data_IF_948188191716
#
_entry.id   IF_948188191716
#
_cell.length_a   1.000
_cell.length_b   1.000
_cell.length_c   1.000
_cell.angle_alpha   90.00
_cell.angle_beta   90.00
_cell.angle_gamma   90.00
#
_symmetry.space_group_name_H-M   'P 1'
#
loop_
_entity.id
_entity.type
_entity.pdbx_description
1 polymer ?
#
# COMPACT_ATOMS: atom_id res chain seq x y z
N UNK A 1 19.98 -15.06 21.78
CA UNK A 1 18.81 -14.72 20.61
C UNK A 1 20.12 -13.94 19.46
N UNK A 2 21.14 -13.41 19.70
CA UNK A 2 21.64 -12.43 18.51
C UNK A 2 22.44 -13.65 17.99
N UNK A 3 23.10 -14.66 18.54
CA UNK A 3 23.55 -15.86 17.91
C UNK A 3 23.27 -17.06 17.13
N UNK A 4 22.02 -16.82 17.43
CA UNK A 4 20.97 -17.44 16.46
C UNK A 4 20.61 -17.23 15.32
N UNK A 5 20.26 -15.60 15.52
CA UNK A 5 21.22 -14.68 14.05
C UNK A 5 21.70 -14.65 14.09
N UNK A 6 22.80 -14.68 14.21
CA UNK A 6 24.24 -14.51 13.41
C UNK A 6 24.33 -15.84 12.73
N UNK A 7 24.19 -16.51 13.61
CA UNK A 7 24.40 -18.12 12.95
C UNK A 7 23.24 -18.56 11.44
N UNK A 8 21.82 -18.28 11.80
CA UNK A 8 21.38 -18.01 10.80
C UNK A 8 21.42 -17.07 9.40
N UNK A 9 22.08 -15.74 9.50
CA UNK A 9 22.18 -14.82 8.57
C UNK A 9 23.49 -15.76 7.22
N UNK A 10 24.21 -16.33 8.17
CA UNK A 10 25.13 -17.28 6.92
C UNK A 10 24.64 -18.79 7.00
N UNK A 11 23.92 -19.35 7.33
CA UNK A 11 23.23 -20.61 6.97
C UNK A 11 22.03 -20.50 5.70
N UNK A 12 21.07 -20.24 6.62
CA UNK A 12 19.49 -20.49 6.21
C UNK A 12 18.91 -19.26 5.28
N UNK A 13 19.34 -18.17 5.75
CA UNK A 13 19.19 -16.81 5.88
C UNK A 13 18.80 -16.60 4.15
N UNK A 14 19.57 -17.33 3.48
CA UNK A 14 19.53 -16.56 1.68
C UNK A 14 18.37 -17.40 1.10
N UNK A 15 17.96 -18.48 1.85
CA UNK A 15 17.24 -19.59 1.20
C UNK A 15 15.69 -19.03 1.90
N UNK A 16 15.66 -18.62 3.10
CA UNK A 16 14.38 -18.10 4.02
C UNK A 16 14.00 -16.54 3.00
N UNK A 17 14.65 -15.98 2.58
CA UNK A 17 14.90 -14.45 1.70
C UNK A 17 14.56 -15.06 1.02
N UNK A 18 14.47 -15.53 -0.01
CA UNK A 18 14.22 -16.11 -1.43
C UNK A 18 12.38 -16.65 -1.24
N UNK A 19 12.57 -17.53 -0.14
CA UNK A 19 11.18 -17.66 0.02
C UNK A 19 10.20 -16.59 0.28
N UNK A 20 10.89 -15.99 1.02
CA UNK A 20 9.58 -14.83 2.05
C UNK A 20 9.36 -14.18 0.15
N UNK A 21 10.24 -13.73 -0.56
CA UNK A 21 10.45 -13.04 -1.63
C UNK A 21 9.42 -13.62 -3.26
N UNK A 22 9.50 -14.56 -3.09
CA UNK A 22 8.33 -15.42 -3.97
C UNK A 22 7.24 -15.59 -3.68
N UNK A 23 6.86 -15.73 -1.44
CA UNK A 23 5.71 -15.39 -1.31
C UNK A 23 5.06 -13.74 -1.56
N UNK A 24 5.68 -12.46 -1.77
CA UNK A 24 5.68 -11.55 -1.77
C UNK A 24 5.55 -11.21 -3.13
N UNK A 25 5.60 -11.94 -4.02
CA UNK A 25 5.61 -11.84 -5.60
C UNK A 25 6.65 -11.16 -5.81
N UNK A 26 7.94 -10.57 -5.47
CA UNK A 26 8.94 -9.79 -5.72
C UNK A 26 9.37 -9.88 -7.32
N UNK A 27 9.89 -11.14 -7.10
CA UNK A 27 11.05 -12.11 -8.45
C UNK A 27 9.70 -11.85 -9.70
N UNK A 28 8.49 -12.37 -9.62
CA UNK A 28 7.54 -12.05 -10.20
C UNK A 28 7.38 -10.76 -10.79
N UNK A 29 7.62 -9.95 -10.04
CA UNK A 29 7.08 -8.55 -10.92
C UNK A 29 8.42 -7.62 -11.04
N UNK A 30 9.45 -7.70 -10.60
CA UNK A 30 10.78 -7.16 -11.15
C UNK A 30 11.51 -7.83 -12.35
N UNK A 31 11.28 -9.47 -12.27
CA UNK A 31 11.93 -9.98 -13.45
C UNK A 31 11.18 -10.68 -13.69
N UNK A 32 10.05 -11.20 -13.98
CA UNK A 32 8.97 -12.31 -14.57
C UNK A 32 9.53 -13.31 -13.84
N UNK A 33 9.40 -14.48 -14.74
CA UNK A 33 10.18 -16.13 -13.85
C UNK A 33 11.03 -16.16 -13.64
N UNK A 34 12.26 -15.19 -13.77
CA UNK A 34 13.18 -15.57 -13.15
C UNK A 34 13.59 -15.13 -11.52
N UNK A 35 14.94 -16.31 -10.94
CA UNK A 35 14.58 -15.98 -9.25
C UNK A 35 16.08 -15.91 -9.16
N UNK A 36 16.81 -15.08 -8.44
CA UNK A 36 17.86 -15.47 -7.57
C UNK A 36 17.89 -15.72 -5.95
N UNK A 37 18.95 -16.34 -5.56
CA UNK A 37 19.28 -16.25 -3.60
C UNK A 37 20.34 -15.46 -3.66
N UNK A 38 19.47 -14.32 -2.31
CA UNK A 38 20.24 -13.19 -2.05
C UNK A 38 21.11 -13.62 -0.88
N UNK A 39 22.52 -13.80 -1.05
CA UNK A 39 23.99 -14.25 -0.60
C UNK A 39 24.31 -13.48 0.13
N UNK A 40 24.19 -11.63 -0.37
CA UNK A 40 24.73 -10.81 0.17
C UNK A 40 23.45 -10.56 1.42
N UNK A 41 23.77 -10.61 2.67
CA UNK A 41 22.54 -9.91 3.48
C UNK A 41 23.09 -7.95 3.58
N UNK A 42 21.67 -7.09 3.65
CA UNK A 42 21.64 -5.72 3.32
C UNK A 42 20.96 -5.15 4.92
N UNK A 43 21.84 -4.45 5.67
CA UNK A 43 21.56 -4.09 6.78
C UNK A 43 21.28 -2.57 6.71
N UNK A 44 19.85 -2.19 6.36
CA UNK A 44 19.37 -1.13 6.00
C UNK A 44 18.79 -0.93 7.23
N UNK A 45 18.94 0.53 7.73
CA UNK A 45 18.10 1.34 8.74
C UNK A 45 17.64 2.78 7.99
N UNK A 46 16.76 2.87 8.52
CA UNK A 46 16.27 4.70 8.73
C UNK A 46 15.90 5.46 9.70
N UNK A 47 16.81 6.55 10.10
CA UNK A 47 16.98 7.35 11.00
C UNK A 47 15.40 8.21 11.33
N UNK A 48 14.91 7.92 12.68
CA UNK A 48 13.29 8.67 12.76
C UNK A 48 13.70 9.06 14.24
N UNK A 49 13.84 10.33 14.83
CA UNK A 49 13.73 11.26 15.90
C UNK A 49 15.06 10.25 16.69
N UNK A 50 15.78 10.74 15.69
CA UNK A 50 16.97 9.88 16.88
C UNK A 50 17.25 8.15 17.30
N UNK A 51 16.26 7.86 16.55
CA UNK A 51 16.23 5.84 16.64
C UNK A 51 16.34 5.44 15.60
N UNK A 52 17.20 4.22 15.43
CA UNK A 52 17.07 3.35 13.96
C UNK A 52 15.85 2.98 13.84
N UNK A 53 15.52 2.71 12.72
CA UNK A 53 14.04 2.03 12.09
C UNK A 53 14.78 0.77 11.39
N UNK A 54 15.22 -0.50 11.43
CA UNK A 54 15.41 -1.01 10.85
C UNK A 54 14.26 -1.75 9.70
N UNK A 55 15.03 -1.97 8.12
CA UNK A 55 14.71 -2.94 7.17
C UNK A 55 14.70 -4.32 7.25
N UNK A 56 13.64 -5.38 7.00
CA UNK A 56 13.76 -6.58 7.47
C UNK A 56 13.39 -6.91 6.18
N UNK A 57 12.20 -7.70 6.07
CA UNK A 57 11.37 -8.80 5.41
C UNK A 57 10.44 -8.90 4.95
N UNK A 58 9.88 -7.40 4.66
CA UNK A 58 8.32 -7.30 4.69
C UNK A 58 7.71 -6.53 5.90
N UNK A 59 8.49 -6.09 6.98
CA UNK A 59 7.70 -5.14 7.93
C UNK A 59 7.14 -3.83 7.15
N UNK A 60 6.77 -3.21 8.48
CA UNK A 60 5.79 -2.16 7.82
C UNK A 60 7.10 -0.93 8.45
N UNK A 61 7.08 -0.18 7.43
CA UNK A 61 7.74 1.24 7.71
C UNK A 61 7.15 2.75 6.97
N UNK A 62 6.28 3.33 8.04
CA UNK A 62 5.32 4.67 7.63
C UNK A 62 6.14 5.60 6.94
N UNK A 63 5.58 6.38 5.67
CA UNK A 63 6.69 7.27 4.54
C UNK A 63 7.35 8.38 5.56
N UNK A 64 6.63 8.78 7.20
CA UNK A 64 7.40 9.52 7.59
C UNK A 64 8.58 9.37 8.39
N UNK A 65 8.91 7.94 8.60
CA UNK A 65 9.75 7.15 8.83
C UNK A 65 11.08 6.84 8.04
N UNK A 66 10.97 7.08 7.03
CA UNK A 66 11.40 7.33 5.25
C UNK A 66 11.79 8.48 4.84
N UNK A 67 12.03 9.84 5.45
CA UNK A 67 11.91 11.07 4.80
C UNK A 67 13.12 11.38 3.96
N UNK A 68 14.34 10.51 4.46
CA UNK A 68 15.68 10.89 4.87
C UNK A 68 16.41 9.41 3.98
N UNK A 69 17.40 9.14 3.25
CA UNK A 69 18.37 8.29 2.77
C UNK A 69 18.51 7.07 3.73
N UNK A 70 18.27 5.66 3.80
CA UNK A 70 18.43 5.25 4.67
C UNK A 70 20.27 4.70 4.35
N UNK A 71 20.62 4.50 6.05
CA UNK A 71 22.14 3.69 6.00
C UNK A 71 22.25 2.50 5.66
N UNK A 72 23.43 2.23 4.86
CA UNK A 72 22.89 0.87 4.06
C UNK A 72 24.51 0.51 4.23
N UNK A 73 24.47 -0.91 5.18
CA UNK A 73 25.74 -1.21 5.36
C UNK A 73 25.69 -3.00 4.78
N UNK A 74 26.82 -3.34 4.03
CA UNK A 74 26.51 -4.80 3.27
C UNK A 74 28.10 -5.27 3.11
N UNK A 75 28.29 -7.02 3.78
CA UNK A 75 29.87 -6.69 3.60
C UNK A 75 30.30 -7.24 1.87
N UNK A 76 31.33 -6.39 1.93
CA UNK A 76 31.62 -6.40 -0.11
C UNK A 76 33.42 -6.23 0.29
N UNK A 77 33.83 -6.72 -0.63
CA UNK A 77 35.58 -6.84 -0.89
C UNK A 77 35.69 -5.14 -1.36
N UNK A 78 37.18 -4.76 -0.40
CA UNK A 78 37.52 -3.50 -1.58
C UNK A 78 37.70 -3.44 -2.99
N UNK A 79 38.02 -4.72 -3.39
CA UNK A 79 38.14 -4.26 -5.33
C UNK A 79 37.11 -4.62 -5.75
N UNK A 80 35.69 -4.81 -5.14
CA UNK A 80 34.33 -5.33 -5.81
C UNK A 80 33.64 -3.89 -6.06
N UNK A 81 33.02 -3.61 -7.25
CA UNK A 81 31.73 -2.42 -7.53
C UNK A 81 30.35 -3.11 -7.45
N UNK A 82 29.32 -2.48 -6.67
CA UNK A 82 28.36 -2.60 -6.71
C UNK A 82 27.27 -1.82 -7.04
N UNK A 83 25.56 -1.79 -7.34
CA UNK A 83 25.41 -1.18 -7.86
C UNK A 83 23.69 -1.27 -6.67
N UNK A 84 23.16 -0.39 -5.98
CA UNK A 84 21.84 -0.63 -4.92
C UNK A 84 20.79 0.42 -5.43
N UNK A 85 19.84 -0.55 -5.60
CA UNK A 85 18.31 -0.03 -6.48
C UNK A 85 17.42 -0.28 -5.19
N UNK A 86 16.14 1.24 -4.90
CA UNK A 86 14.83 0.75 -4.29
C UNK A 86 14.24 1.15 -5.66
N UNK A 87 13.23 0.31 -5.66
CA UNK A 87 11.75 0.33 -6.62
C UNK A 87 10.91 -0.34 -5.68
N UNK A 88 9.58 0.51 -6.86
CA UNK A 88 8.32 0.36 -6.24
C UNK A 88 7.70 0.21 -7.39
N UNK A 89 7.19 -1.30 -7.19
CA UNK A 89 6.34 -1.51 -8.21
C UNK A 89 5.17 -1.82 -8.53
N UNK A 90 4.78 -1.44 -7.14
CA UNK A 90 2.89 -0.75 -6.66
C UNK A 90 2.66 0.75 -6.93
N UNK A 91 3.36 1.46 -6.95
CA UNK A 91 3.53 2.56 -6.54
C UNK A 91 3.30 3.47 -8.15
N UNK A 92 3.30 3.18 -9.46
CA UNK A 92 3.12 3.82 -10.21
C UNK A 92 1.45 4.13 -10.67
N UNK A 93 1.52 5.58 -10.56
CA UNK A 93 0.03 6.39 -11.01
C UNK A 93 -0.59 6.35 -12.11
N UNK A 94 -0.01 6.11 -13.27
CA UNK A 94 -0.60 6.40 -14.62
C UNK A 94 -0.35 5.10 -15.38
N UNK A 95 1.10 4.45 -15.40
CA UNK A 95 0.85 2.82 -16.01
C UNK A 95 1.02 1.85 -15.20
N UNK A 96 0.04 0.68 -15.65
CA UNK A 96 0.17 -0.14 -15.38
C UNK A 96 1.50 -0.87 -15.56
N UNK A 97 1.83 -1.94 -14.42
CA UNK A 97 3.02 -2.70 -14.17
C UNK A 97 4.21 -2.30 -14.81
N UNK A 98 4.49 -0.98 -14.24
CA UNK A 98 5.43 0.17 -14.25
C UNK A 98 5.82 1.01 -12.75
N UNK A 99 7.32 0.59 -12.43
CA UNK A 99 7.92 0.80 -11.47
C UNK A 99 7.91 2.21 -11.31
N UNK A 100 8.50 2.71 -9.81
CA UNK A 100 9.07 4.01 -9.74
C UNK A 100 10.38 3.74 -9.01
N UNK A 101 11.83 4.27 -9.87
CA UNK A 101 12.67 4.33 -8.81
C UNK A 101 12.89 5.02 -7.96
N UNK A 102 13.35 4.55 -6.44
CA UNK A 102 13.38 5.35 -5.77
C UNK A 102 14.88 6.06 -5.35
N UNK A 103 15.49 5.32 -5.70
CA UNK A 103 16.95 5.57 -5.21
C UNK A 103 17.63 4.73 -6.30
N UNK A 104 18.87 5.14 -6.97
CA UNK A 104 20.06 4.30 -7.55
C UNK A 104 21.43 4.88 -7.39
N UNK A 105 22.09 3.80 -7.00
CA UNK A 105 23.53 4.47 -6.91
C UNK A 105 24.00 3.45 -7.25
N UNK A 106 25.19 3.96 -8.17
CA UNK A 106 26.30 2.59 -9.32
C UNK A 106 27.33 2.74 -8.85
N UNK A 107 28.82 1.72 -9.38
CA UNK A 107 29.67 2.01 -9.20
C UNK A 107 30.06 2.08 -7.38
N UNK A 108 29.67 1.51 -6.82
CA UNK A 108 29.70 1.55 -5.50
C UNK A 108 30.89 0.52 -5.24
N UNK A 109 32.19 1.53 -4.45
CA UNK A 109 33.52 0.65 -4.38
C UNK A 109 33.93 0.55 -2.59
N UNK A 110 33.72 -0.96 -2.41
CA UNK A 110 34.29 -1.65 -1.18
C UNK A 110 33.16 -1.54 0.29
N UNK A 111 31.78 -1.36 -0.91
CA UNK A 111 30.33 -1.22 0.46
C UNK A 111 30.16 -0.06 1.07
N UNK A 112 30.68 1.00 0.44
CA UNK A 112 30.49 2.33 1.06
C UNK A 112 29.78 2.98 -0.03
N UNK A 113 28.26 2.79 0.36
CA UNK A 113 27.13 3.65 -0.45
C UNK A 113 27.55 5.41 -0.39
N UNK A 114 28.45 5.75 0.22
CA UNK A 114 28.46 7.12 -0.23
C UNK A 114 29.69 7.30 -1.35
N UNK A 115 30.24 6.37 -1.73
CA UNK A 115 31.37 6.30 -2.63
C UNK A 115 31.07 6.65 -4.28
N UNK A 116 29.82 5.57 -3.88
CA UNK A 116 28.98 5.39 -4.84
C UNK A 116 28.84 6.74 -6.12
N UNK A 117 28.48 6.54 -7.18
CA UNK A 117 27.89 7.51 -8.08
C UNK A 117 26.21 7.68 -7.76
N UNK A 118 25.95 8.63 -7.08
CA UNK A 118 24.34 9.00 -7.43
C UNK A 118 24.02 8.83 -8.81
N UNK A 119 23.08 7.70 -9.61
CA UNK A 119 22.07 8.35 -10.39
C UNK A 119 20.84 8.83 -10.61
N UNK A 120 20.01 8.35 -9.42
CA UNK A 120 18.78 8.54 -9.15
C UNK A 120 18.76 9.19 -7.43
N UNK A 121 18.67 10.64 -7.41
CA UNK A 121 18.49 10.95 -6.02
C UNK A 121 17.16 10.21 -5.03
N UNK A 122 17.57 10.00 -3.68
CA UNK A 122 16.71 9.56 -2.96
C UNK A 122 15.22 9.80 -2.93
N UNK A 123 14.25 9.16 -2.88
CA UNK A 123 13.06 9.67 -2.92
C UNK A 123 12.01 9.04 -2.28
N UNK A 124 11.57 9.73 -0.98
CA UNK A 124 10.87 9.18 0.31
C UNK A 124 9.54 8.31 -0.69
N UNK A 125 9.30 7.21 -0.02
CA UNK A 125 8.20 6.85 -0.15
C UNK A 125 6.35 7.49 -0.30
N UNK A 126 5.75 7.23 -1.20
CA UNK A 126 4.58 8.30 -1.52
C UNK A 126 3.36 7.66 -1.67
N UNK A 127 2.70 6.30 -0.66
CA UNK A 127 1.66 5.37 -1.17
C UNK A 127 0.70 6.19 -1.50
N UNK A 128 -0.62 6.29 -2.41
CA UNK A 128 -1.38 7.39 -2.48
C UNK A 128 -2.51 6.76 -1.25
N UNK A 129 -3.85 7.36 -1.00
CA UNK A 129 -4.66 7.36 0.08
C UNK A 129 -5.64 6.20 -0.70
N UNK A 130 -5.93 4.84 0.22
CA UNK A 130 -6.31 3.68 -0.52
C UNK A 130 -6.06 2.81 -1.37
N UNK A 131 -5.01 3.49 -1.63
CA UNK A 131 -4.35 2.02 -2.51
C UNK A 131 -3.72 0.82 -1.39
N UNK A 132 -3.96 1.12 -0.34
CA UNK A 132 -3.24 -0.08 0.85
C UNK A 132 -1.77 -0.33 1.00
N UNK A 133 -1.07 -1.34 1.11
CA UNK A 133 0.40 -1.70 1.03
C UNK A 133 0.98 -1.70 0.01
N UNK A 134 2.00 -0.81 -0.09
CA UNK A 134 3.07 -0.35 -1.36
C UNK A 134 4.60 -1.78 -0.74
N UNK A 135 5.20 -2.13 -1.65
CA UNK A 135 6.67 -2.80 -1.38
C UNK A 135 7.56 -1.78 -2.02
N UNK A 136 8.44 -1.63 -1.02
CA UNK A 136 9.91 -0.98 -1.12
C UNK A 136 11.05 -1.91 -1.55
N UNK A 137 11.35 -2.21 -2.45
CA UNK A 137 12.23 -3.05 -2.71
C UNK A 137 13.90 -2.50 -3.10
N UNK A 138 14.74 -3.28 -1.88
CA UNK A 138 16.30 -2.89 -1.99
C UNK A 138 16.78 -4.27 -2.91
N UNK A 139 17.21 -3.93 -3.93
CA UNK A 139 18.24 -4.59 -4.81
C UNK A 139 19.44 -4.47 -4.55
N UNK A 140 20.24 -5.84 -4.03
CA UNK A 140 22.00 -4.84 -4.33
C UNK A 140 22.11 -5.78 -5.45
N UNK A 141 22.86 -5.46 -6.49
CA UNK A 141 23.93 -6.19 -7.41
C UNK A 141 25.44 -5.86 -7.40
N UNK A 142 26.17 -7.07 -8.20
CA UNK A 142 27.50 -6.95 -7.97
C UNK A 142 27.43 -6.61 -9.34
N UNK A 143 28.65 -5.87 -9.78
CA UNK A 143 29.40 -5.20 -10.89
C UNK A 143 30.60 -6.09 -11.58
N UNK A 144 30.63 -6.64 -12.53
CA UNK A 144 31.77 -6.91 -13.12
C UNK A 144 32.78 -6.24 -13.37
N UNK A 145 31.98 -5.04 -13.94
CA UNK A 145 33.18 -3.69 -14.72
C UNK A 145 32.33 -2.58 -14.07
N UNK A 146 33.00 -1.10 -13.73
CA UNK A 146 32.35 0.28 -14.34
C UNK A 146 31.23 0.18 -15.00
N UNK A 147 30.16 0.56 -14.75
CA UNK A 147 29.21 1.18 -15.31
C UNK A 147 28.66 2.84 -16.09
N UNK A 148 28.89 2.75 -17.27
CA UNK A 148 28.72 4.25 -17.22
C UNK A 148 27.30 4.46 -17.64
N UNK A 149 26.29 5.10 -16.44
CA UNK A 149 25.00 5.83 -16.19
C UNK A 149 24.58 7.21 -16.73
N UNK A 150 25.47 7.70 -17.89
CA UNK A 150 25.16 8.89 -18.44
C UNK A 150 24.06 8.73 -19.21
N UNK A 151 23.57 7.68 -19.79
CA UNK A 151 21.84 7.46 -20.56
C UNK A 151 20.59 7.89 -19.74
N UNK A 152 20.85 7.45 -18.30
CA UNK A 152 20.34 7.57 -17.06
C UNK A 152 19.89 8.46 -16.22
N UNK A 153 21.16 8.65 -16.03
CA UNK A 153 21.18 9.84 -15.38
C UNK A 153 20.29 11.10 -14.70
N UNK A 154 19.58 10.99 -13.99
CA UNK A 154 18.29 12.04 -13.79
C UNK A 154 19.27 13.18 -12.50
N UNK A 155 19.48 14.07 -12.56
CA UNK A 155 20.58 15.00 -11.73
C UNK A 155 19.42 16.35 -11.67
N UNK A 156 18.28 16.33 -11.66
CA UNK A 156 17.29 17.46 -11.35
C UNK A 156 16.90 17.50 -10.08
N UNK A 157 16.80 18.95 -9.77
CA UNK A 157 16.89 19.12 -8.12
C UNK A 157 15.07 18.96 -8.53
N UNK A 158 14.35 19.10 -9.27
CA UNK A 158 13.02 19.00 -9.18
C UNK A 158 12.27 17.29 -9.37
N UNK A 159 11.59 16.62 -8.65
CA UNK A 159 11.18 15.67 -9.26
C UNK A 159 10.43 15.32 -10.20
N UNK A 160 10.36 14.86 -10.88
CA UNK A 160 9.67 14.09 -12.20
C UNK A 160 9.45 12.88 -12.19
N UNK A 161 7.92 12.74 -11.92
CA UNK A 161 7.76 11.12 -11.92
C UNK A 161 7.63 10.79 -13.39
N UNK A 162 7.52 11.40 -14.24
CA UNK A 162 7.69 10.82 -15.81
C UNK A 162 9.49 10.23 -16.03
N UNK A 163 9.99 10.36 -15.69
CA UNK A 163 11.51 10.24 -15.46
C UNK A 163 12.01 9.21 -14.57
N UNK A 164 10.93 9.33 -13.17
CA UNK A 164 11.27 8.16 -12.32
C UNK A 164 10.44 6.87 -12.56
N UNK A 165 9.59 6.86 -14.33
CA UNK A 165 9.13 5.35 -14.28
C UNK A 165 10.53 4.81 -14.85
N UNK A 166 10.32 3.56 -14.27
CA UNK A 166 11.44 2.54 -14.57
C UNK A 166 10.94 0.84 -14.77
N UNK A 167 12.04 0.15 -15.37
CA UNK A 167 11.38 -1.21 -15.40
C UNK A 167 12.84 -1.87 -15.08
N UNK A 168 12.93 -2.52 -13.94
CA UNK A 168 13.76 -3.05 -13.58
C UNK A 168 14.12 -4.37 -14.36
N UNK A 169 13.46 -4.94 -15.05
CA UNK A 169 13.63 -6.29 -16.11
C UNK A 169 14.56 -5.29 -17.05
N UNK A 170 14.36 -4.27 -17.51
CA UNK A 170 14.88 -3.65 -18.57
C UNK A 170 16.07 -3.46 -18.49
N UNK A 171 16.61 -2.57 -17.00
CA UNK A 171 17.51 -2.31 -16.66
C UNK A 171 18.32 -3.84 -16.60
N UNK A 172 18.21 -4.72 -16.10
CA UNK A 172 18.35 -6.04 -15.87
C UNK A 172 19.03 -6.58 -17.31
N UNK A 173 18.06 -6.42 -18.29
CA UNK A 173 18.50 -7.17 -19.71
C UNK A 173 19.71 -6.50 -20.19
N UNK A 174 19.90 -5.22 -20.21
CA UNK A 174 20.54 -4.11 -20.92
C UNK A 174 21.94 -4.09 -19.92
N UNK A 175 22.18 -4.82 -18.98
CA UNK A 175 23.07 -4.86 -18.35
C UNK A 175 23.68 -6.56 -17.56
N UNK A 176 23.00 -7.65 -18.16
CA UNK A 176 23.04 -8.79 -17.43
C UNK A 176 24.53 -9.40 -17.31
N UNK A 177 25.47 -9.28 -18.35
CA UNK A 177 26.81 -9.75 -18.54
C UNK A 177 27.56 -9.06 -17.50
N UNK A 178 27.42 -7.83 -17.12
CA UNK A 178 28.08 -6.87 -16.27
C UNK A 178 27.41 -6.72 -14.89
N UNK A 179 25.89 -6.98 -14.71
CA UNK A 179 25.71 -6.42 -13.21
C UNK A 179 24.78 -8.67 -12.93
N UNK A 180 25.27 -8.86 -11.29
CA UNK A 180 24.51 -9.78 -11.42
C UNK A 180 23.86 -9.55 -9.66
N UNK A 181 22.39 -10.03 -9.47
CA UNK A 181 21.81 -9.60 -8.45
C UNK A 181 22.34 -10.48 -7.31
N UNK A 182 22.62 -9.87 -6.16
CA UNK A 182 23.94 -10.43 -4.96
C UNK A 182 22.59 -10.10 -3.46
N UNK A 183 22.05 -9.21 -3.24
CA UNK A 183 21.52 -9.45 -2.38
C UNK A 183 20.00 -8.11 -2.62
N UNK A 184 19.11 -8.80 -1.78
CA UNK A 184 17.66 -8.36 -1.41
C UNK A 184 17.22 -8.01 -0.26
N UNK A 185 16.61 -7.15 0.29
CA UNK A 185 15.81 -6.61 1.26
C UNK A 185 14.52 -5.24 0.66
N UNK A 186 12.93 -5.86 2.07
CA UNK A 186 12.46 -5.11 1.16
C UNK A 186 11.30 -4.66 2.51
N UNK A 187 10.69 -3.41 2.35
CA UNK A 187 9.45 -3.33 3.47
C UNK A 187 8.58 -3.38 3.21
N UNK A 188 7.09 -2.50 3.66
CA UNK A 188 6.03 -2.38 2.88
C UNK A 188 5.83 -1.10 3.45
N UNK A 189 5.08 -0.09 3.10
CA UNK A 189 4.78 1.45 3.15
C UNK A 189 3.16 1.32 3.09
N UNK A 190 2.45 1.89 3.95
CA UNK A 190 1.32 2.61 3.73
C UNK A 190 0.73 4.40 3.54
N UNK A 191 -0.12 4.53 3.92
CA UNK A 191 -0.28 6.12 3.08
C UNK A 191 -0.34 6.81 4.62
N UNK A 192 0.35 7.91 4.69
CA UNK A 192 0.21 8.53 5.92
C UNK A 192 0.28 9.88 6.09
N UNK A 193 -0.49 11.26 7.11
CA UNK A 193 -0.73 12.27 7.04
C UNK A 193 0.05 13.25 6.31
N UNK A 194 1.44 12.73 6.61
CA UNK A 194 2.82 13.34 6.37
C UNK A 194 2.69 13.77 4.51
N UNK A 195 2.16 13.06 3.81
CA UNK A 195 2.55 12.67 2.49
C UNK A 195 1.23 14.09 1.65
N UNK A 196 0.23 13.70 2.48
CA UNK A 196 -0.47 15.26 1.94
C UNK A 196 0.36 16.81 1.70
N UNK A 197 1.45 16.88 2.19
CA UNK A 197 2.00 18.16 2.69
C UNK A 197 3.07 17.71 1.07
N UNK A 198 3.73 17.02 0.97
CA UNK A 198 4.68 16.09 0.27
C UNK A 198 4.15 15.93 -1.26
N UNK A 199 2.65 15.66 -1.57
CA UNK A 199 1.83 15.86 -2.49
C UNK A 199 2.25 17.36 -3.46
N UNK A 200 1.82 18.29 -2.24
CA UNK A 200 1.32 19.53 -2.68
C UNK A 200 2.81 20.25 -2.95
N UNK A 201 3.74 19.93 -2.12
CA UNK A 201 5.07 21.00 -2.39
C UNK A 201 6.13 20.30 -2.92
N UNK A 202 6.58 18.85 -3.27
CA UNK A 202 7.44 18.54 -3.68
C UNK A 202 7.07 17.98 -4.97
N UNK A 203 5.54 17.14 -4.92
CA UNK A 203 4.84 17.32 -6.59
C UNK A 203 4.75 18.24 -7.46
N UNK A 204 4.22 19.17 -6.23
CA UNK A 204 3.26 20.41 -7.26
C UNK A 204 1.83 19.43 -7.96
N UNK A 205 1.58 18.58 -7.31
CA UNK A 205 0.35 17.75 -7.52
C UNK A 205 -0.99 17.70 -6.75
N UNK A 206 -2.41 17.85 -6.92
CA UNK A 206 -2.76 17.35 -5.98
C UNK A 206 -3.30 15.84 -5.41
N UNK A 207 -3.08 15.70 -4.10
CA UNK A 207 -3.15 13.93 -3.68
C UNK A 207 -4.32 13.33 -4.14
N UNK A 208 -3.68 11.92 -4.65
CA UNK A 208 -4.66 10.88 -5.63
C UNK A 208 -5.73 10.39 -4.35
N UNK A 209 -6.62 9.97 -4.53
CA UNK A 209 -7.71 9.37 -3.50
C UNK A 209 -8.13 8.26 -4.18
N UNK A 210 -8.02 6.97 -3.45
CA UNK A 210 -8.45 5.85 -4.15
C UNK A 210 -9.42 5.13 -3.02
N UNK A 211 -10.69 4.41 -3.72
CA UNK A 211 -11.50 3.67 -3.17
C UNK A 211 -12.18 2.31 -3.23
N UNK A 212 -11.94 1.20 -2.73
CA UNK A 212 -12.28 0.42 -3.18
C UNK A 212 -13.57 0.14 -4.26
N UNK A 213 -13.79 0.14 -5.39
CA UNK A 213 -15.13 -0.31 -6.12
C UNK A 213 -15.05 -1.64 -6.06
N UNK A 214 -16.71 -2.22 -4.56
CA UNK A 214 -16.92 -3.06 -4.82
C UNK A 214 -17.67 -3.66 -5.94
N UNK A 215 -17.70 -4.65 -6.73
CA UNK A 215 -18.28 -5.08 -7.49
C UNK A 215 -20.05 -5.24 -6.95
N UNK A 216 -21.00 -4.66 -7.98
CA UNK A 216 -22.14 -4.52 -7.97
C UNK A 216 -22.74 -5.71 -7.30
N UNK A 217 -23.19 -5.94 -6.19
CA UNK A 217 -24.46 -7.47 -5.72
C UNK A 217 -25.49 -8.08 -7.06
N UNK A 218 -25.13 -9.17 -7.18
CA UNK A 218 -25.80 -9.52 -8.20
C UNK A 218 -27.51 -9.48 -7.47
N UNK A 219 -28.07 -9.15 -8.32
CA UNK A 219 -29.53 -8.80 -8.06
C UNK A 219 -30.09 -9.81 -9.28
N UNK A 220 -31.14 -10.91 -8.79
CA UNK A 220 -32.01 -11.61 -10.11
C UNK A 220 -32.92 -10.87 -10.67
N UNK A 221 -33.57 -11.40 -11.67
CA UNK A 221 -34.46 -10.16 -12.11
C UNK A 221 -35.64 -10.47 -11.53
N UNK A 222 -36.12 -9.33 -11.72
CA UNK A 222 -37.80 -8.60 -11.13
C UNK A 222 -38.72 -9.81 -11.61
N UNK A 223 -38.88 -10.65 -10.70
CA UNK A 223 -40.45 -12.04 -10.76
C UNK A 223 -41.96 -10.97 -10.41
N UNK A 224 -42.80 -11.23 -10.85
CA UNK A 224 -43.77 -10.59 -11.19
C UNK A 224 -44.72 -11.20 -9.47
N UNK A 225 -44.18 -12.63 -9.20
CA UNK A 225 -44.78 -13.17 -8.28
C UNK A 225 -43.59 -13.58 -7.38
N UNK A 226 -42.99 -12.85 -6.65
CA UNK A 226 -41.90 -13.43 -5.50
C UNK A 226 -42.09 -14.42 -4.70
N UNK A 227 -42.54 -15.45 -5.10
CA UNK A 227 -42.82 -16.55 -3.80
C UNK A 227 -41.91 -16.84 -3.06
N UNK A 228 -42.25 -16.32 -1.33
CA UNK A 228 -41.27 -16.92 -0.17
C UNK A 228 -40.50 -15.76 -0.10
N UNK A 229 -40.50 -14.56 -0.77
CA UNK A 229 -39.51 -13.64 -0.52
C UNK A 229 -40.28 -12.59 0.16
N UNK A 230 -39.83 -12.09 1.62
CA UNK A 230 -40.13 -11.22 2.02
C UNK A 230 -40.01 -9.97 0.84
N UNK A 231 -41.36 -9.18 1.23
CA UNK A 231 -41.81 -8.14 0.38
C UNK A 231 -40.64 -6.65 0.33
N UNK A 232 -40.52 -6.53 1.75
CA UNK A 232 -39.57 -5.65 1.89
C UNK A 232 -38.45 -5.38 1.52
N UNK A 233 -37.24 -6.49 2.09
CA UNK A 233 -36.42 -6.58 1.29
C UNK A 233 -36.66 -7.11 -0.26
N UNK A 234 -37.15 -7.43 -0.92
CA UNK A 234 -37.31 -7.76 -2.18
C UNK A 234 -37.69 -6.69 -3.13
N UNK A 235 -38.84 -5.68 -2.65
CA UNK A 235 -38.67 -4.48 -3.09
C UNK A 235 -37.72 -4.11 -2.96
N UNK A 236 -37.24 -3.34 -2.28
CA UNK A 236 -35.72 -2.43 -1.74
C UNK A 236 -35.05 -3.25 -2.93
N UNK A 237 -34.48 -4.32 -2.97
CA UNK A 237 -33.35 -4.54 -4.20
C UNK A 237 -33.78 -4.02 -5.42
N UNK A 238 -34.95 -3.43 -6.05
CA UNK A 238 -35.25 -3.35 -7.22
C UNK A 238 -35.31 -1.66 -7.14
N UNK A 239 -35.63 -1.02 -5.94
CA UNK A 239 -36.14 0.48 -5.80
C UNK A 239 -34.76 1.48 -6.11
N UNK A 240 -35.09 2.40 -6.88
CA UNK A 240 -33.55 3.56 -6.87
C UNK A 240 -33.89 3.78 -5.08
N UNK A 241 -32.05 3.52 -5.14
CA UNK A 241 -31.86 4.35 -3.89
C UNK A 241 -32.33 5.51 -3.68
N UNK A 242 -32.28 6.95 -4.09
CA UNK A 242 -32.75 8.07 -4.52
C UNK A 242 -34.21 7.87 -3.68
N UNK A 243 -34.91 7.26 -3.97
CA UNK A 243 -36.40 6.84 -3.58
C UNK A 243 -36.57 6.42 -2.21
N UNK A 244 -35.46 5.48 -1.69
CA UNK A 244 -36.08 4.84 -0.56
C UNK A 244 -35.27 6.41 0.05
N UNK A 245 -34.03 6.94 0.02
CA UNK A 245 -33.34 7.96 0.60
C UNK A 245 -34.52 9.16 1.38
N UNK A 246 -35.15 9.32 0.03
CA UNK A 246 -36.62 10.31 0.13
C UNK A 246 -37.57 10.35 1.33
N UNK A 247 -37.56 8.82 1.50
CA UNK A 247 -38.83 7.80 2.61
C UNK A 247 -38.09 7.55 3.84
N UNK A 248 -36.75 7.60 4.08
CA UNK A 248 -36.54 7.54 5.04
C UNK A 248 -35.91 9.03 5.44
N UNK A 249 -35.77 10.21 4.73
CA UNK A 249 -35.85 11.45 5.26
C UNK A 249 -37.27 11.74 5.54
N UNK A 250 -38.32 12.11 4.65
CA UNK A 250 -39.04 12.11 5.12
C UNK A 250 -40.20 12.10 6.06
N UNK A 251 -39.77 10.05 6.80
CA UNK A 251 -39.98 9.98 7.92
C UNK A 251 -39.39 10.15 8.78
N UNK A 252 -37.68 11.00 9.16
CA UNK A 252 -37.04 11.32 9.91
C UNK A 252 -37.68 13.43 10.35
N UNK A 253 -37.93 13.71 9.33
CA UNK A 253 -38.38 14.84 9.61
C UNK A 253 -39.64 15.38 10.05
N UNK A 254 -40.83 13.77 9.94
CA UNK A 254 -42.16 13.58 10.41
C UNK A 254 -41.80 14.08 12.04
N UNK A 255 -41.15 12.79 12.26
CA UNK A 255 -40.43 12.71 14.01
C UNK A 255 -39.88 14.06 14.42
N UNK A 256 -39.11 14.60 13.66
CA UNK A 256 -37.90 15.94 14.10
C UNK A 256 -38.74 17.17 14.02
N UNK A 257 -39.18 18.02 15.46
CA UNK A 257 -39.31 19.50 15.61
C UNK A 257 -38.56 20.23 15.93
N UNK A 258 -38.67 21.39 14.54
CA UNK A 258 -38.01 22.38 14.71
C UNK A 258 -37.01 22.94 15.93
N UNK A 259 -37.87 23.00 16.55
CA UNK A 259 -37.94 23.89 18.07
C UNK A 259 -37.41 22.85 19.34
N UNK A 260 -37.96 21.65 19.47
CA UNK A 260 -37.83 21.06 20.09
C UNK A 260 -36.76 19.60 20.43
N UNK A 261 -36.19 20.02 21.16
CA UNK A 261 -34.82 19.11 21.34
C UNK A 261 -35.78 17.47 20.91
N UNK A 262 -34.93 16.95 20.49
CA UNK A 262 -34.98 15.06 20.00
C UNK A 262 -35.11 14.76 21.48
N UNK A 263 -36.40 13.71 21.55
CA UNK A 263 -36.44 12.37 22.43
C UNK A 263 -35.09 12.15 22.72
N UNK A 264 -34.49 11.24 23.90
CA UNK A 264 -33.40 10.99 24.37
C UNK A 264 -33.82 9.26 24.11
N UNK A 265 -32.44 8.89 23.19
CA UNK A 265 -32.73 6.83 22.98
C UNK A 265 -32.74 6.29 24.04
N UNK A 266 -33.58 5.65 24.08
CA UNK A 266 -33.90 4.28 24.92
C UNK A 266 -32.57 3.78 25.83
N UNK A 267 -32.19 3.87 26.89
CA UNK A 267 -31.89 3.22 27.62
C UNK A 267 -31.18 1.48 27.65
N UNK A 268 -32.00 1.25 27.24
CA UNK A 268 -31.98 -0.47 26.82
C UNK A 268 -33.05 -0.66 25.76
N UNK A 269 -32.58 0.06 24.48
CA UNK A 269 -33.56 -0.46 23.14
C UNK A 269 -33.71 -1.55 22.68
N UNK A 270 -33.07 -2.81 23.21
CA UNK A 270 -33.25 -4.43 23.43
C UNK A 270 -34.86 -4.87 24.04
N UNK A 271 -34.79 -4.33 25.48
CA UNK A 271 -34.97 -5.03 26.62
C UNK A 271 -36.63 -3.97 26.39
N UNK A 272 -37.18 -3.06 25.45
CA UNK A 272 -38.61 -2.05 25.48
C UNK A 272 -39.33 -3.42 24.91
N UNK A 273 -40.40 -3.83 24.99
CA UNK A 273 -41.14 -5.25 24.14
C UNK A 273 -42.00 -4.77 23.59
N UNK A 274 -42.16 -5.00 22.36
CA UNK A 274 -42.98 -5.11 20.91
C UNK A 274 -44.49 -5.38 21.40
N UNK A 275 -45.12 -4.67 20.82
CA UNK A 275 -46.75 -4.98 20.58
C UNK A 275 -47.43 -6.25 20.41
N UNK A 276 -47.69 -7.44 21.05
CA UNK A 276 -48.24 -8.28 20.62
C UNK A 276 -48.69 -8.70 19.24
N UNK A 277 -49.12 -7.38 18.67
CA UNK A 277 -50.35 -7.21 17.48
C UNK A 277 -48.75 -6.85 16.27
N UNK A 278 -47.90 -6.80 16.74
CA UNK A 278 -46.90 -5.81 15.71
C UNK A 278 -46.45 -6.87 14.34
N UNK A 279 -46.44 -6.33 13.57
CA UNK A 279 -46.02 -7.64 12.31
C UNK A 279 -44.25 -7.93 12.72
N UNK A 280 -43.95 -9.03 12.29
CA UNK A 280 -42.25 -9.56 12.17
C UNK A 280 -41.33 -8.35 11.46
N UNK A 281 -41.92 -8.46 10.18
CA UNK A 281 -41.35 -6.70 9.40
C UNK A 281 -41.07 -5.51 10.33
N UNK A 282 -42.26 -4.75 10.77
CA UNK A 282 -42.07 -4.07 11.78
C UNK A 282 -41.78 -3.77 12.58
N UNK A 283 -41.53 -5.59 13.55
CA UNK A 283 -40.31 -4.98 14.62
C UNK A 283 -38.95 -5.12 13.63
N UNK A 284 -38.68 -5.62 12.97
CA UNK A 284 -37.35 -5.74 12.30
C UNK A 284 -37.13 -4.44 12.72
N UNK A 285 -37.83 -3.68 11.68
CA UNK A 285 -37.51 -1.96 11.38
C UNK A 285 -37.44 -1.15 12.72
N UNK A 286 -38.29 -1.13 13.44
CA UNK A 286 -38.45 -0.65 15.00
C UNK A 286 -37.37 -1.06 15.61
N UNK A 287 -36.77 -2.03 15.35
CA UNK A 287 -35.28 -2.59 16.04
C UNK A 287 -33.99 -2.14 15.87
N UNK A 288 -34.19 -1.73 14.21
CA UNK A 288 -33.26 -1.21 13.55
C UNK A 288 -33.22 0.66 14.30
N UNK A 289 -34.47 0.81 14.26
CA UNK A 289 -34.12 2.25 14.02
C UNK A 289 -34.00 2.66 15.89
N UNK A 290 -33.94 2.05 16.74
CA UNK A 290 -33.99 2.22 18.04
C UNK A 290 -32.62 1.76 18.62
N UNK A 291 -31.69 1.08 17.49
CA UNK A 291 -30.43 0.90 17.88
C UNK A 291 -29.16 1.84 17.18
N UNK A 292 -29.76 2.46 16.11
CA UNK A 292 -29.55 2.99 14.90
C UNK A 292 -28.73 2.32 13.87
N UNK A 293 -29.52 1.61 13.35
CA UNK A 293 -28.57 0.51 12.38
C UNK A 293 -29.33 0.58 10.88
N UNK A 294 -27.85 0.71 9.91
CA UNK A 294 -28.29 0.78 8.35
C UNK A 294 -28.80 2.21 8.24
N UNK A 295 -29.40 1.86 6.95
CA UNK A 295 -30.22 3.37 6.39
C UNK A 295 -31.04 4.20 7.09
N UNK A 296 -30.96 4.09 8.39
CA UNK A 296 -31.76 4.65 9.56
C UNK A 296 -30.57 5.97 9.89
N UNK A 297 -29.57 5.98 10.02
CA UNK A 297 -28.78 6.94 9.93
C UNK A 297 -27.97 7.32 9.10
N UNK A 298 -27.94 7.18 7.40
CA UNK A 298 -27.67 7.85 6.73
C UNK A 298 -28.06 8.83 5.81
N UNK A 299 -29.55 8.96 6.75
CA UNK A 299 -30.47 10.46 6.12
C UNK A 299 -31.02 10.71 7.45
#
# INVERSE_FOLDING_TARGET
MDEISNDWSKTNAPLHIKKVAEYYGIFEHLYGDAYFTPYIQMDISYEYNSKKVPVYRGNIIKPIEALNSPEVNFEAPENTLWTLMLTNPDGHLHKENSEYIHWLVGNISGGDVNKGETVFNYLQPFPAKGTGYQRMIFVLYKQSTEINFSSIKSVDEKIDLDKRTFSTFDFYRSYEDIITPAGLAFYQTDWDNSLTKFYHNQLSMKEPVYEYDFPSPYIKPQKWFPLKEPFNLYMDKYRDEKQIAKEFLIRKLRKTHPFQKPEPPLKYPNAVPFKKSTPSWLKLEMKKERLRWGRVNDY
#
